data_IF_266101025603
#
_entry.id   IF_266101025603
#
_cell.length_a   1.000
_cell.length_b   1.000
_cell.length_c   1.000
_cell.angle_alpha   90.00
_cell.angle_beta   90.00
_cell.angle_gamma   90.00
#
_symmetry.space_group_name_H-M   'P 1'
#
loop_
_entity.id
_entity.type
_entity.pdbx_description
1 polymer ?
#
# COMPACT_ATOMS: atom_id res chain seq x y z
N UNK A 1 -30.22 21.36 15.78
CA UNK A 1 -29.89 19.77 16.37
C UNK A 1 -29.21 19.22 14.47
N UNK A 2 -28.01 18.43 15.69
CA UNK A 2 -26.87 18.03 14.69
C UNK A 2 -27.07 16.60 14.41
N UNK A 3 -27.95 16.26 13.36
CA UNK A 3 -28.32 14.82 13.01
C UNK A 3 -27.23 14.02 13.55
N UNK A 4 -28.07 12.80 14.06
CA UNK A 4 -26.80 11.67 14.77
C UNK A 4 -26.70 10.63 13.30
N UNK A 5 -25.72 11.06 12.12
CA UNK A 5 -25.63 10.34 11.17
C UNK A 5 -24.71 9.73 11.46
N UNK A 6 -24.95 8.46 11.90
CA UNK A 6 -23.76 7.42 12.25
C UNK A 6 -23.21 6.70 11.50
N UNK A 7 -22.59 7.23 10.76
CA UNK A 7 -21.82 6.19 9.22
C UNK A 7 -21.78 5.29 9.66
N UNK A 8 -21.77 3.80 9.25
CA UNK A 8 -21.29 2.26 9.39
C UNK A 8 -19.94 2.38 9.00
N UNK A 9 -19.44 2.74 8.27
CA UNK A 9 -18.18 2.70 8.43
C UNK A 9 -17.52 3.29 7.90
N UNK A 10 -15.77 3.59 8.67
CA UNK A 10 -14.97 4.56 8.61
C UNK A 10 -14.64 4.95 7.16
N UNK A 11 -14.28 6.08 7.07
CA UNK A 11 -13.91 6.82 5.86
C UNK A 11 -12.57 7.04 5.60
N UNK A 12 -11.70 6.51 4.14
CA UNK A 12 -10.50 6.75 3.60
C UNK A 12 -10.34 7.70 2.74
N UNK A 13 -9.04 8.03 2.28
CA UNK A 13 -9.13 8.48 0.93
C UNK A 13 -7.56 8.49 1.03
N UNK A 14 -7.23 8.22 -0.24
CA UNK A 14 -6.16 8.24 -1.12
C UNK A 14 -5.28 9.46 -0.98
N UNK A 15 -4.11 9.57 -0.78
CA UNK A 15 -3.41 10.96 -0.79
C UNK A 15 -3.57 11.63 -1.70
N UNK A 16 -3.36 10.95 -3.64
CA UNK A 16 -3.40 11.46 -4.48
C UNK A 16 -4.39 12.22 -4.47
N UNK A 17 -5.59 11.76 -4.05
CA UNK A 17 -6.84 12.13 -4.71
C UNK A 17 -7.37 13.65 -4.30
N UNK A 18 -7.03 13.96 -3.52
CA UNK A 18 -6.72 15.10 -3.31
C UNK A 18 -5.99 16.50 -3.57
N UNK A 19 -4.62 15.51 -4.35
CA UNK A 19 -3.89 16.46 -5.22
C UNK A 19 -2.48 15.65 -5.51
N UNK A 20 -1.72 16.34 -6.27
CA UNK A 20 -1.07 15.67 -6.88
C UNK A 20 0.67 16.41 -6.18
N UNK A 21 1.39 15.81 -6.05
CA UNK A 21 2.56 16.48 -4.99
C UNK A 21 3.33 17.31 -6.41
N UNK A 22 3.33 16.88 -7.90
CA UNK A 22 3.68 17.01 -9.13
C UNK A 22 3.94 18.83 -9.10
N UNK A 23 1.74 18.99 -8.14
CA UNK A 23 1.70 20.35 -8.72
C UNK A 23 1.50 21.38 -7.56
N UNK A 24 2.90 20.72 -6.57
CA UNK A 24 3.06 21.56 -5.20
C UNK A 24 1.90 20.85 -4.24
N UNK A 25 1.23 20.16 -4.33
CA UNK A 25 0.39 19.92 -3.02
C UNK A 25 1.60 19.00 -2.12
N UNK A 26 1.74 19.47 -1.00
CA UNK A 26 2.49 19.13 -0.21
C UNK A 26 1.57 18.20 0.57
N UNK A 27 2.41 16.76 1.10
CA UNK A 27 1.86 15.85 2.00
C UNK A 27 1.08 15.98 3.15
N UNK A 28 1.50 17.31 4.02
CA UNK A 28 1.57 17.91 5.23
C UNK A 28 0.11 19.12 4.78
N UNK A 29 -0.36 19.72 3.50
CA UNK A 29 -1.55 20.01 3.48
C UNK A 29 -2.47 19.37 2.86
N UNK A 30 -2.06 17.79 2.55
CA UNK A 30 -3.39 16.97 1.86
C UNK A 30 -4.21 16.12 3.17
N UNK A 31 -2.87 16.20 4.29
CA UNK A 31 -3.39 15.27 5.01
C UNK A 31 -4.42 16.41 6.38
N UNK A 32 -3.78 17.23 6.45
CA UNK A 32 -5.31 18.66 6.68
C UNK A 32 -6.16 18.55 6.65
N UNK A 33 -6.45 18.85 4.63
CA UNK A 33 -7.56 19.06 4.36
C UNK A 33 -8.38 17.85 4.42
N UNK A 34 -7.81 16.20 4.58
CA UNK A 34 -8.54 15.38 4.67
C UNK A 34 -8.88 15.08 5.83
N UNK A 35 -8.10 15.69 6.60
CA UNK A 35 -8.62 15.71 8.17
C UNK A 35 -9.41 16.93 8.66
N UNK A 36 -9.80 18.05 7.95
CA UNK A 36 -11.15 18.95 7.75
C UNK A 36 -12.22 18.68 7.45
N UNK A 37 -12.04 17.54 6.44
CA UNK A 37 -12.91 17.18 5.48
C UNK A 37 -13.89 16.34 6.54
N UNK A 38 -13.19 15.46 7.46
CA UNK A 38 -13.72 14.37 8.44
C UNK A 38 -13.83 13.10 8.18
N UNK A 39 -12.55 12.43 7.43
CA UNK A 39 -12.26 11.55 7.05
C UNK A 39 -11.54 10.61 8.40
N UNK A 40 -11.70 9.50 8.57
CA UNK A 40 -11.16 8.87 9.57
C UNK A 40 -9.58 8.21 9.22
N UNK A 41 -9.78 8.26 7.95
CA UNK A 41 -7.99 7.66 7.86
C UNK A 41 -7.45 7.86 6.08
N UNK A 42 -6.53 7.55 5.77
CA UNK A 42 -6.01 7.57 4.63
C UNK A 42 -5.19 6.08 4.09
N UNK A 43 -4.92 6.18 2.73
CA UNK A 43 -4.14 5.14 1.74
C UNK A 43 -2.83 6.30 1.51
N UNK A 44 -2.09 6.04 2.10
CA UNK A 44 -0.73 6.32 1.52
C UNK A 44 -0.14 6.57 0.81
N UNK A 45 -0.08 6.95 -0.51
CA UNK A 45 0.81 7.04 -1.40
C UNK A 45 2.02 7.05 -1.36
N UNK A 46 2.71 6.03 -1.80
CA UNK A 46 4.59 5.83 -2.16
C UNK A 46 5.27 7.22 -2.39
N UNK A 47 4.22 7.90 -3.19
CA UNK A 47 4.96 8.53 -3.88
C UNK A 47 5.10 10.25 -3.49
N UNK A 48 3.68 10.03 -2.74
CA UNK A 48 3.98 11.31 -1.89
C UNK A 48 4.32 11.70 -0.39
N UNK A 49 5.08 10.04 0.00
CA UNK A 49 5.85 10.10 0.99
C UNK A 49 7.35 10.31 0.56
N UNK A 50 7.92 9.63 -0.55
CA UNK A 50 9.34 9.77 -1.22
C UNK A 50 9.07 11.07 -1.47
N UNK A 51 8.37 11.95 -1.92
CA UNK A 51 8.13 13.42 -2.12
C UNK A 51 8.80 14.22 -1.05
N UNK A 52 7.52 13.68 0.18
CA UNK A 52 7.87 14.57 1.65
C UNK A 52 9.25 13.86 2.12
N UNK A 53 9.63 12.83 1.94
CA UNK A 53 11.11 12.59 2.31
C UNK A 53 12.33 13.51 1.89
N UNK A 54 12.15 14.14 0.17
CA UNK A 54 13.37 14.64 -0.25
C UNK A 54 12.80 16.19 -0.67
N UNK A 55 12.00 16.31 0.31
CA UNK A 55 11.15 18.10 0.65
C UNK A 55 11.96 18.77 1.13
N UNK A 56 12.43 20.42 1.15
CA UNK A 56 13.25 20.97 2.00
C UNK A 56 12.39 21.46 2.93
N UNK A 57 11.28 21.36 3.16
CA UNK A 57 10.21 20.95 4.39
C UNK A 57 10.72 20.47 5.28
N UNK A 58 10.63 19.19 4.99
CA UNK A 58 11.16 17.95 5.76
C UNK A 58 12.44 18.28 6.53
N UNK A 59 13.49 18.63 5.38
CA UNK A 59 15.17 18.90 5.67
C UNK A 59 14.94 19.80 6.99
N UNK A 60 13.89 21.15 6.96
CA UNK A 60 14.08 22.00 7.74
C UNK A 60 13.70 21.45 9.35
N UNK A 61 12.53 20.30 8.83
CA UNK A 61 11.74 19.62 10.03
C UNK A 61 12.92 19.24 11.08
N UNK A 62 13.66 18.05 9.87
CA UNK A 62 14.93 17.63 10.94
C UNK A 62 15.98 18.89 11.91
N UNK A 63 16.41 19.56 10.78
CA UNK A 63 17.50 20.34 11.37
C UNK A 63 16.93 21.19 12.70
N UNK A 64 15.59 20.83 12.68
CA UNK A 64 14.83 21.78 14.23
C UNK A 64 15.36 21.13 15.15
N UNK A 65 14.70 19.76 14.76
CA UNK A 65 14.75 18.41 15.80
C UNK A 65 16.23 17.99 16.05
N UNK A 66 17.14 18.16 15.27
CA UNK A 66 18.64 18.00 15.71
C UNK A 66 18.96 19.25 16.48
N UNK A 67 18.96 20.29 16.24
CA UNK A 67 18.85 21.39 17.22
C UNK A 67 18.46 21.60 18.61
N UNK A 68 17.23 21.26 18.97
CA UNK A 68 16.36 21.11 19.82
C UNK A 68 17.20 19.76 20.58
N UNK A 69 17.57 18.57 20.15
CA UNK A 69 18.23 17.59 20.91
C UNK A 69 19.32 18.35 21.25
N UNK A 70 20.38 18.76 20.86
CA UNK A 70 21.35 19.07 21.41
C UNK A 70 21.49 20.70 22.02
N UNK A 71 20.33 21.23 22.34
CA UNK A 71 19.99 22.43 23.16
C UNK A 71 20.31 21.00 24.51
N UNK A 72 18.99 21.01 24.45
CA UNK A 72 18.32 20.05 25.71
C UNK A 72 19.84 18.73 26.19
N UNK A 73 20.88 18.14 25.73
CA UNK A 73 22.00 17.74 25.89
C UNK A 73 22.69 19.10 26.51
N UNK A 74 22.83 20.03 26.21
CA UNK A 74 23.76 20.99 26.78
C UNK A 74 22.89 21.32 28.35
N UNK A 75 21.48 21.58 28.12
CA UNK A 75 21.10 22.04 29.40
C UNK A 75 21.03 20.83 30.69
N UNK A 76 20.98 19.18 30.09
CA UNK A 76 21.72 18.37 31.12
C UNK A 76 22.84 18.22 31.49
N UNK A 77 23.57 18.85 31.03
CA UNK A 77 24.92 18.78 31.23
C UNK A 77 25.17 20.48 32.43
N UNK A 78 23.88 21.13 32.38
CA UNK A 78 24.30 21.90 33.89
C UNK A 78 23.25 22.10 35.37
N UNK A 79 23.21 21.22 35.18
CA UNK A 79 22.67 20.19 36.57
C UNK A 79 22.95 18.74 36.86
N UNK A 80 24.17 18.75 36.27
CA UNK A 80 25.15 17.64 37.33
C UNK A 80 26.39 18.05 38.56
N UNK A 81 25.33 17.98 39.27
CA UNK A 81 25.50 18.73 41.08
C UNK A 81 24.60 17.36 41.63
N UNK A 82 24.98 15.92 41.02
CA UNK A 82 24.47 15.24 42.36
C UNK A 82 25.66 14.61 43.28
N UNK A 83 25.34 14.48 44.75
CA UNK A 83 26.04 13.87 45.81
C UNK A 83 27.01 12.90 45.95
N UNK A 84 28.29 12.82 46.09
CA UNK A 84 28.53 11.93 46.36
C UNK A 84 27.86 10.58 47.28
N UNK A 85 27.34 9.51 46.76
CA UNK A 85 27.10 8.17 47.06
C UNK A 85 25.99 7.70 46.70
N UNK A 86 25.63 7.22 45.34
CA UNK A 86 24.79 6.46 44.97
C UNK A 86 25.31 5.16 44.20
N UNK A 87 24.77 3.87 44.43
CA UNK A 87 25.52 2.89 44.03
C UNK A 87 25.38 1.91 42.77
N UNK A 88 25.51 2.96 41.53
CA UNK A 88 25.30 2.33 40.53
C UNK A 88 25.97 3.03 39.14
N UNK A 89 27.52 2.01 39.26
CA UNK A 89 28.36 2.69 38.14
C UNK A 89 28.84 1.19 37.88
N UNK A 90 28.93 0.48 37.93
CA UNK A 90 29.39 -0.61 37.09
C UNK A 90 29.15 -1.10 35.67
N UNK A 91 30.73 -0.45 34.99
CA UNK A 91 31.50 -0.67 33.73
C UNK A 91 32.63 0.50 33.60
N UNK A 92 33.66 -0.67 34.74
CA UNK A 92 34.68 -0.81 34.45
C UNK A 92 35.83 -1.42 35.20
N UNK A 93 36.37 -2.52 34.25
CA UNK A 93 37.08 -3.96 34.61
C UNK A 93 36.59 -5.03 33.78
N UNK A 94 36.59 -5.03 32.46
CA UNK A 94 38.50 -5.97 32.53
C UNK A 94 38.57 -5.73 31.09
N UNK A 95 39.88 -5.33 30.79
CA UNK A 95 41.02 -5.55 29.87
C UNK A 95 41.74 -6.09 30.18
N UNK A 96 42.32 -6.63 29.39
CA UNK A 96 43.58 -8.11 28.96
C UNK A 96 43.24 -9.42 29.67
N UNK A 97 43.87 -10.49 29.36
CA UNK A 97 44.18 -11.05 28.00
C UNK A 97 44.52 -12.71 28.56
N UNK A 98 44.29 -13.63 27.34
CA UNK A 98 45.86 -14.54 27.38
C UNK A 98 44.93 -15.60 26.35
N UNK A 99 45.99 -16.47 25.30
CA UNK A 99 45.51 -17.23 24.42
C UNK A 99 46.21 -18.92 24.53
N UNK A 100 46.00 -19.38 23.66
CA UNK A 100 46.53 -20.71 23.06
C UNK A 100 45.50 -22.22 23.44
N UNK A 101 45.82 -22.86 22.01
CA UNK A 101 45.56 -24.35 21.43
C UNK A 101 44.26 -24.27 21.09
N UNK A 102 43.50 -24.94 20.09
CA UNK A 102 44.15 -25.90 19.24
C UNK A 102 44.07 -27.43 19.52
N UNK A 103 43.07 -28.34 19.41
CA UNK A 103 43.06 -29.54 18.27
C UNK A 103 41.65 -30.02 18.17
N UNK A 104 41.14 -29.98 16.65
CA UNK A 104 41.08 -31.77 15.26
C UNK A 104 40.26 -32.34 16.34
N UNK A 105 39.52 -33.59 16.07
CA UNK A 105 39.29 -34.14 14.75
C UNK A 105 37.88 -34.45 14.73
N UNK A 106 37.21 -34.32 13.25
CA UNK A 106 36.76 -35.78 12.40
C UNK A 106 35.45 -36.74 12.38
N UNK A 107 34.72 -36.72 11.59
CA UNK A 107 34.36 -37.89 11.03
C UNK A 107 32.66 -38.57 12.46
N UNK A 108 31.70 -37.59 10.83
CA UNK A 108 30.90 -39.05 10.37
C UNK A 108 30.17 -40.24 11.47
N UNK A 109 29.01 -39.95 10.04
CA UNK A 109 28.12 -40.76 9.66
C UNK A 109 26.33 -41.08 9.93
N UNK A 110 25.75 -41.36 8.76
CA UNK A 110 24.43 -41.61 8.58
C UNK A 110 23.87 -42.43 9.17
N UNK A 111 22.71 -42.73 9.76
CA UNK A 111 21.88 -43.57 8.95
C UNK A 111 20.32 -42.84 9.11
N UNK A 112 19.35 -43.79 8.68
CA UNK A 112 18.41 -43.36 7.79
C UNK A 112 16.71 -44.17 8.21
N UNK A 113 15.74 -43.44 8.53
CA UNK A 113 14.37 -43.51 8.73
C UNK A 113 13.56 -43.38 7.30
N UNK A 114 12.72 -44.35 7.41
CA UNK A 114 11.47 -44.35 5.85
C UNK A 114 10.49 -43.56 6.17
N UNK A 115 10.18 -43.29 5.15
CA UNK A 115 8.65 -42.85 4.60
C UNK A 115 7.70 -42.68 5.34
N UNK A 116 6.96 -41.35 5.63
CA UNK A 116 5.48 -41.07 5.24
C UNK A 116 4.93 -40.20 4.37
N UNK A 117 4.31 -40.30 3.62
CA UNK A 117 4.10 -39.57 2.20
C UNK A 117 2.81 -38.41 3.11
N UNK A 118 3.41 -37.22 2.68
CA UNK A 118 2.50 -36.18 2.65
C UNK A 118 3.36 -35.01 1.63
N UNK A 119 2.39 -35.11 0.40
CA UNK A 119 2.23 -34.40 -0.55
C UNK A 119 2.73 -33.03 -0.14
N UNK A 120 3.49 -32.42 -0.02
CA UNK A 120 3.84 -30.87 0.49
C UNK A 120 4.32 -30.31 -0.76
N UNK A 121 3.49 -28.85 -0.96
CA UNK A 121 4.01 -28.23 -1.99
C UNK A 121 5.51 -27.56 -1.30
N UNK A 122 6.29 -28.34 -1.62
CA UNK A 122 7.83 -27.36 -1.79
C UNK A 122 8.18 -26.02 -1.97
N UNK A 123 7.43 -24.67 -1.45
CA UNK A 123 7.91 -23.25 -1.80
C UNK A 123 9.08 -23.38 -1.58
N UNK A 124 9.96 -23.42 -2.99
CA UNK A 124 11.26 -23.23 -2.98
C UNK A 124 11.69 -21.81 -2.56
N UNK A 125 11.89 -21.39 -1.07
CA UNK A 125 11.91 -19.91 -0.68
C UNK A 125 13.09 -19.74 -1.42
N UNK A 126 13.30 -18.53 -2.23
CA UNK A 126 14.69 -18.11 -2.83
C UNK A 126 15.21 -17.75 -1.21
N UNK A 127 16.30 -18.81 -1.22
CA UNK A 127 17.32 -18.65 -0.45
C UNK A 127 17.98 -17.49 -0.45
N UNK A 128 18.37 -16.47 0.03
CA UNK A 128 18.77 -15.20 0.19
C UNK A 128 18.08 -13.96 0.71
N UNK A 129 17.24 -14.18 1.55
CA UNK A 129 16.45 -13.16 2.22
C UNK A 129 16.32 -12.38 3.25
N UNK A 130 17.57 -13.46 4.32
CA UNK A 130 18.32 -13.14 5.51
C UNK A 130 19.31 -12.04 5.63
N UNK A 131 19.95 -11.53 4.67
CA UNK A 131 20.81 -11.42 4.34
C UNK A 131 19.87 -9.72 3.76
N UNK A 132 19.18 -9.17 5.23
CA UNK A 132 19.32 -7.46 5.58
C UNK A 132 19.02 -6.46 4.82
N UNK A 133 18.55 -6.75 3.09
CA UNK A 133 18.47 -5.98 2.26
C UNK A 133 19.52 -5.31 2.21
N UNK A 134 20.59 -5.96 1.62
CA UNK A 134 21.95 -5.46 1.65
C UNK A 134 21.77 -5.84 -0.16
N UNK A 135 22.47 -5.29 -1.14
CA UNK A 135 22.74 -5.12 -2.20
C UNK A 135 23.95 -5.94 -2.36
N UNK A 136 24.07 -6.95 -3.32
CA UNK A 136 25.67 -7.72 -3.08
C UNK A 136 25.64 -7.27 -4.85
N UNK A 137 27.07 -7.44 -5.21
CA UNK A 137 27.78 -7.54 -6.80
C UNK A 137 27.42 -9.59 -7.34
N UNK A 138 27.69 -9.51 -8.35
CA UNK A 138 27.87 -10.92 -8.90
C UNK A 138 29.21 -11.82 -7.77
N UNK A 139 29.91 -10.92 -7.66
CA UNK A 139 30.53 -11.60 -6.38
C UNK A 139 30.28 -12.03 -5.06
N UNK A 140 29.59 -11.66 -4.67
CA UNK A 140 29.01 -11.64 -3.33
C UNK A 140 29.46 -10.31 -2.02
N UNK A 141 30.25 -9.00 -2.91
CA UNK A 141 30.31 -8.14 -2.28
C UNK A 141 29.19 -6.97 -2.06
N UNK A 142 29.58 -6.39 -1.40
CA UNK A 142 28.65 -5.20 -0.75
C UNK A 142 28.89 -4.03 -1.92
N UNK A 143 27.72 -3.57 -2.46
CA UNK A 143 27.39 -2.65 -3.35
C UNK A 143 27.50 -1.15 -2.73
N UNK A 144 28.46 -0.55 -2.58
CA UNK A 144 29.15 0.73 -1.83
C UNK A 144 28.50 1.71 -2.80
N UNK A 145 27.56 2.77 -2.19
CA UNK A 145 26.63 3.91 -2.82
C UNK A 145 27.77 5.05 -2.66
N UNK A 146 27.45 6.23 -4.02
CA UNK A 146 28.40 7.42 -4.05
C UNK A 146 28.75 7.90 -2.26
N UNK A 147 27.74 7.46 -1.27
CA UNK A 147 27.71 7.98 -0.27
C UNK A 147 28.37 7.41 0.59
N UNK A 148 29.70 6.82 0.13
CA UNK A 148 30.25 5.90 1.00
C UNK A 148 29.41 4.59 1.70
N UNK A 149 28.34 4.63 1.70
CA UNK A 149 27.49 3.29 2.49
C UNK A 149 26.65 2.76 1.90
N UNK A 150 26.91 1.36 2.26
CA UNK A 150 26.25 -0.41 1.67
C UNK A 150 24.53 0.38 0.95
N UNK A 151 24.42 0.09 -0.39
CA UNK A 151 23.37 -0.20 -1.10
C UNK A 151 22.09 -0.78 -0.23
N UNK A 152 21.03 -0.70 -0.72
CA UNK A 152 19.51 -1.45 -0.42
C UNK A 152 18.43 -1.35 -1.25
N UNK A 153 17.18 -1.67 -1.38
CA UNK A 153 16.32 -1.35 -2.01
C UNK A 153 14.74 -0.50 -1.21
N UNK A 154 14.60 0.09 -1.98
CA UNK A 154 13.21 0.79 -1.83
C UNK A 154 12.00 0.60 -2.08
N UNK A 155 10.58 0.67 -2.99
CA UNK A 155 10.10 0.93 -3.29
C UNK A 155 9.93 1.15 -4.65
N UNK A 156 11.22 1.83 -5.25
CA UNK A 156 11.30 2.54 -6.60
C UNK A 156 12.74 1.62 -6.87
N UNK A 157 13.19 0.83 -6.52
CA UNK A 157 14.03 -0.30 -6.75
C UNK A 157 15.77 0.12 -5.71
N UNK A 158 16.92 0.29 -6.59
CA UNK A 158 18.15 0.26 -5.66
C UNK A 158 18.05 1.40 -4.60
N UNK A 159 18.53 1.92 -3.82
CA UNK A 159 18.69 2.83 -2.78
C UNK A 159 19.95 2.62 -2.03
N UNK A 160 19.98 4.35 -1.49
CA UNK A 160 21.79 4.04 -0.70
C UNK A 160 21.03 4.10 0.74
N UNK A 161 21.88 3.36 1.85
CA UNK A 161 21.28 3.90 2.93
C UNK A 161 20.77 4.86 3.80
N UNK A 162 21.29 5.86 3.35
CA UNK A 162 21.09 7.46 3.35
C UNK A 162 19.44 7.61 3.07
N UNK A 163 19.28 7.33 1.91
CA UNK A 163 18.22 7.22 1.20
C UNK A 163 17.32 6.53 1.59
N UNK A 164 17.52 5.41 2.28
CA UNK A 164 16.74 4.72 2.87
C UNK A 164 16.28 5.15 4.15
N UNK A 165 17.20 5.76 5.24
CA UNK A 165 16.86 6.43 6.65
C UNK A 165 16.42 7.51 6.62
N UNK A 166 15.86 8.40 5.46
CA UNK A 166 15.60 9.30 5.44
C UNK A 166 14.14 9.34 4.89
N UNK A 167 13.49 8.07 4.13
CA UNK A 167 12.25 7.37 4.10
C UNK A 167 11.91 7.37 5.30
N UNK A 168 12.39 6.54 6.15
CA UNK A 168 12.28 5.72 7.86
C UNK A 168 11.88 6.95 8.53
N UNK A 169 12.78 8.07 8.33
CA UNK A 169 12.51 9.08 9.25
C UNK A 169 11.36 10.09 8.70
N UNK A 170 10.79 10.33 7.70
CA UNK A 170 9.95 10.89 7.37
C UNK A 170 8.58 9.77 7.54
N UNK A 171 8.56 8.58 7.08
CA UNK A 171 7.57 7.74 7.50
C UNK A 171 7.00 8.39 8.92
N UNK A 172 8.32 8.22 10.01
CA UNK A 172 7.78 7.99 11.61
C UNK A 172 7.28 9.57 11.92
N UNK A 173 7.37 10.65 11.39
CA UNK A 173 6.93 11.75 11.25
C UNK A 173 5.66 11.76 10.82
N UNK A 174 5.11 11.46 9.60
CA UNK A 174 4.01 11.21 9.23
C UNK A 174 2.96 10.58 9.54
N UNK A 175 3.63 9.17 10.55
CA UNK A 175 2.54 8.37 11.65
C UNK A 175 2.35 9.37 12.57
N UNK A 176 3.50 10.25 13.41
CA UNK A 176 3.36 11.20 14.38
C UNK A 176 1.83 12.75 13.83
N UNK A 177 2.23 13.05 12.76
CA UNK A 177 1.63 14.06 12.48
C UNK A 177 0.09 13.42 12.20
N UNK A 178 -0.24 12.41 11.46
CA UNK A 178 -1.49 11.40 11.10
C UNK A 178 -1.92 11.18 12.47
N UNK A 179 -1.44 10.94 13.62
CA UNK A 179 -1.74 10.69 14.91
C UNK A 179 -2.66 12.18 15.30
N UNK A 180 -1.61 13.15 15.42
CA UNK A 180 -2.02 14.35 15.99
C UNK A 180 -3.09 15.27 15.35
N UNK A 181 -3.65 14.65 14.11
CA UNK A 181 -5.03 14.73 13.54
C UNK A 181 -6.16 13.55 13.50
N UNK A 182 -5.97 12.76 13.72
CA UNK A 182 -6.49 11.48 14.20
C UNK A 182 -6.37 10.94 12.83
N UNK A 183 -6.13 10.76 12.07
CA UNK A 183 -6.04 10.15 10.96
C UNK A 183 -5.67 8.86 10.77
N UNK A 184 -6.22 7.20 11.02
CA UNK A 184 -5.51 6.26 10.46
C UNK A 184 -5.22 6.13 9.49
N UNK A 185 -3.07 5.34 9.08
CA UNK A 185 -3.03 5.39 8.11
C UNK A 185 -3.55 3.96 7.53
N UNK A 186 -4.25 3.72 6.76
CA UNK A 186 -5.22 2.27 6.62
C UNK A 186 -4.23 1.39 5.67
N UNK A 187 -3.40 1.96 4.79
CA UNK A 187 -2.76 1.18 3.87
C UNK A 187 -1.42 1.91 3.25
N UNK A 188 -0.40 1.38 2.96
CA UNK A 188 0.57 1.83 1.84
C UNK A 188 0.69 1.41 0.46
N UNK A 189 0.71 2.52 -0.15
CA UNK A 189 -0.13 2.06 -1.22
C UNK A 189 0.42 2.96 -2.65
N UNK A 190 -0.15 1.88 -4.23
CA UNK A 190 0.41 0.53 -4.57
C UNK A 190 1.74 0.27 -4.99
N UNK A 191 2.24 -0.55 -4.35
CA UNK A 191 3.44 -1.79 -4.97
C UNK A 191 2.96 -2.09 -6.47
N UNK A 192 3.84 -1.47 -7.11
CA UNK A 192 3.50 -1.79 -8.13
C UNK A 192 4.99 -3.03 -9.07
N UNK A 193 4.14 -3.97 -10.22
CA UNK A 193 5.25 -4.40 -10.77
C UNK A 193 5.88 -5.52 -9.61
N UNK A 194 5.22 -6.24 -9.28
CA UNK A 194 5.31 -7.24 -8.23
C UNK A 194 5.26 -9.09 -8.92
N UNK A 195 4.17 -9.41 -9.37
CA UNK A 195 4.12 -10.67 -9.72
C UNK A 195 4.25 -11.11 -10.83
N UNK A 196 4.40 -11.94 -11.10
CA UNK A 196 4.26 -12.79 -12.64
C UNK A 196 6.02 -12.67 -12.89
N UNK A 197 6.89 -11.95 -12.99
CA UNK A 197 7.90 -12.09 -13.87
C UNK A 197 8.85 -13.72 -13.77
N UNK A 198 8.56 -13.44 -15.29
CA UNK A 198 9.22 -15.11 -16.11
C UNK A 198 10.71 -15.15 -15.72
N UNK A 199 11.61 -14.28 -15.13
CA UNK A 199 13.29 -14.33 -14.78
C UNK A 199 13.32 -14.66 -13.00
N UNK A 200 13.63 -15.55 -12.63
CA UNK A 200 13.72 -15.52 -11.60
C UNK A 200 14.64 -14.47 -10.71
N UNK A 201 15.85 -13.48 -11.40
CA UNK A 201 16.30 -12.59 -11.25
C UNK A 201 15.51 -11.46 -10.64
N UNK A 202 14.46 -11.14 -11.65
CA UNK A 202 13.43 -10.26 -11.21
C UNK A 202 12.70 -10.14 -10.91
N UNK A 203 11.74 -11.72 -10.46
CA UNK A 203 10.96 -12.03 -9.11
C UNK A 203 12.13 -11.59 -8.18
N UNK A 204 13.14 -12.15 -7.94
CA UNK A 204 14.22 -11.57 -6.94
C UNK A 204 14.09 -10.11 -6.54
N UNK A 205 13.77 -9.16 -7.29
CA UNK A 205 14.68 -7.63 -7.25
C UNK A 205 12.94 -7.54 -6.78
N UNK A 206 11.95 -7.70 -7.97
CA UNK A 206 10.31 -7.68 -7.12
C UNK A 206 10.08 -8.17 -5.86
N UNK A 207 10.46 -8.66 -4.80
CA UNK A 207 10.67 -9.65 -3.90
C UNK A 207 11.24 -8.52 -3.01
N UNK A 208 12.51 -8.30 -3.03
CA UNK A 208 13.35 -7.09 -2.53
C UNK A 208 12.55 -6.07 -2.38
N UNK A 209 12.34 -5.59 -3.08
CA UNK A 209 11.22 -4.06 -3.20
C UNK A 209 10.39 -4.10 -2.22
N UNK A 210 9.32 -5.48 -2.48
CA UNK A 210 8.42 -5.76 -1.39
C UNK A 210 8.60 -5.24 0.18
N UNK A 211 9.35 -6.43 0.39
CA UNK A 211 10.02 -6.31 1.88
C UNK A 211 10.62 -5.22 2.26
N UNK A 212 11.18 -4.34 1.52
CA UNK A 212 11.64 -3.33 1.59
C UNK A 212 11.09 -2.34 2.79
N UNK A 213 9.59 -2.27 2.34
CA UNK A 213 8.41 -1.82 3.00
C UNK A 213 7.93 -1.73 4.34
N UNK A 214 8.41 -3.53 4.57
CA UNK A 214 7.78 -3.73 6.25
C UNK A 214 8.30 -2.93 7.37
N UNK A 215 9.94 -2.52 6.64
CA UNK A 215 10.22 -1.27 7.99
C UNK A 215 9.56 -0.19 8.10
N UNK A 216 9.18 0.65 6.88
CA UNK A 216 8.60 1.83 6.23
C UNK A 216 6.69 1.34 7.02
N UNK A 217 6.05 0.80 6.98
CA UNK A 217 5.44 0.31 7.39
C UNK A 217 5.39 0.45 8.60
N UNK A 218 5.62 -0.61 9.65
CA UNK A 218 6.22 -0.65 11.05
C UNK A 218 6.49 1.23 11.48
N UNK A 219 7.11 1.62 10.63
CA UNK A 219 7.41 2.86 10.98
C UNK A 219 6.04 3.94 10.79
N UNK A 220 5.35 3.72 10.13
CA UNK A 220 3.81 4.36 9.73
C UNK A 220 2.95 3.57 10.26
N UNK A 221 2.92 2.57 10.99
CA UNK A 221 1.99 1.80 12.10
C UNK A 221 0.95 1.37 11.21
N UNK A 222 1.32 1.13 10.04
CA UNK A 222 0.22 0.61 8.70
C UNK A 222 0.15 -0.84 8.47
N UNK A 223 -0.80 -1.99 8.48
CA UNK A 223 -0.66 -3.25 8.32
C UNK A 223 -0.76 -3.74 6.83
N UNK A 224 -1.32 -2.94 6.06
CA UNK A 224 -1.44 -3.16 4.78
C UNK A 224 -0.91 -2.47 4.04
N UNK A 225 -0.06 -3.62 2.82
CA UNK A 225 0.73 -3.29 1.76
C UNK A 225 -0.23 -3.75 0.48
N UNK A 226 -0.47 -3.06 -0.40
CA UNK A 226 -1.51 -2.92 -1.38
C UNK A 226 -0.80 -2.60 -2.60
N UNK A 227 -0.87 -4.46 -3.28
CA UNK A 227 -0.03 -4.38 -4.64
C UNK A 227 -1.26 -4.39 -5.62
N UNK A 228 -0.92 -3.59 -6.45
CA UNK A 228 -1.44 -3.96 -7.84
C UNK A 228 -1.06 -4.84 -8.70
N UNK A 229 -1.99 -5.11 -9.82
CA UNK A 229 -1.80 -6.19 -10.46
C UNK A 229 -0.43 -5.67 -11.74
N UNK A 230 0.25 -6.77 -11.83
CA UNK A 230 1.59 -5.82 -12.81
C UNK A 230 0.90 -5.53 -14.54
N UNK A 231 1.65 -4.75 -14.96
CA UNK A 231 1.15 -4.31 -16.48
C UNK A 231 2.11 -4.63 -17.42
N UNK A 232 3.48 -4.99 -17.45
CA UNK A 232 4.28 -6.04 -17.95
C UNK A 232 3.76 -7.13 -18.81
N UNK A 233 4.07 -7.19 -19.98
CA UNK A 233 3.22 -8.23 -21.03
C UNK A 233 4.16 -9.31 -21.02
N UNK A 234 3.68 -10.53 -21.60
CA UNK A 234 4.38 -11.06 -22.04
C UNK A 234 5.45 -10.92 -23.15
N UNK A 235 6.48 -11.75 -22.93
CA UNK A 235 7.35 -12.98 -22.26
C UNK A 235 7.82 -11.84 -20.85
N UNK A 236 8.00 -11.02 -20.67
CA UNK A 236 8.17 -10.41 -19.66
C UNK A 236 7.73 -10.95 -17.93
N UNK A 237 6.39 -11.45 -18.17
CA UNK A 237 5.83 -11.76 -17.04
C UNK A 237 5.04 -12.99 -17.71
N UNK A 238 4.74 -13.84 -17.10
CA UNK A 238 3.78 -14.95 -17.02
C UNK A 238 2.33 -14.96 -16.31
N UNK A 239 1.31 -15.38 -16.64
CA UNK A 239 0.08 -15.24 -16.24
C UNK A 239 -0.38 -16.10 -15.69
N UNK A 240 -0.02 -17.47 -15.00
CA UNK A 240 -0.43 -18.53 -14.74
C UNK A 240 -0.73 -18.07 -13.23
N UNK A 241 -2.03 -18.18 -12.70
CA UNK A 241 -2.60 -18.44 -11.51
C UNK A 241 -1.56 -18.93 -10.21
N UNK A 242 -0.31 -20.01 -10.56
CA UNK A 242 0.13 -20.44 -9.96
C UNK A 242 1.30 -19.69 -9.38
N UNK A 243 1.97 -19.30 -10.62
CA UNK A 243 2.72 -18.59 -10.29
C UNK A 243 2.78 -16.87 -9.60
N UNK A 244 1.47 -16.50 -10.14
CA UNK A 244 0.83 -15.30 -9.31
C UNK A 244 0.94 -15.56 -7.55
N UNK A 245 -0.18 -16.81 -7.03
CA UNK A 245 -0.49 -17.11 -6.17
C UNK A 245 0.62 -17.29 -5.26
N UNK A 246 2.20 -18.05 -5.88
CA UNK A 246 3.32 -18.37 -5.30
C UNK A 246 3.82 -17.37 -4.87
N UNK A 247 4.15 -16.01 -5.79
CA UNK A 247 4.87 -14.59 -5.87
C UNK A 247 4.31 -14.39 -4.49
N UNK A 248 3.01 -14.46 -3.86
CA UNK A 248 1.81 -14.01 -3.06
C UNK A 248 2.70 -14.37 -1.84
N UNK A 249 2.57 -15.58 -1.91
CA UNK A 249 2.34 -16.40 -0.49
C UNK A 249 3.86 -15.99 -0.09
N UNK A 250 4.54 -16.01 -0.90
CA UNK A 250 6.24 -15.80 -0.43
C UNK A 250 6.08 -14.38 0.03
N UNK A 251 5.74 -13.38 -0.28
CA UNK A 251 6.02 -12.27 0.35
C UNK A 251 5.01 -12.42 2.08
N UNK A 252 3.93 -13.14 1.37
CA UNK A 252 3.15 -12.78 2.80
C UNK A 252 3.73 -13.81 3.83
N UNK A 253 4.78 -15.05 3.67
CA UNK A 253 5.68 -15.78 4.46
C UNK A 253 7.14 -14.64 5.30
N UNK A 254 7.20 -13.51 4.59
CA UNK A 254 8.23 -12.94 4.63
C UNK A 254 7.50 -11.49 5.82
N UNK A 255 6.20 -11.22 5.38
CA UNK A 255 5.73 -10.48 6.00
C UNK A 255 5.25 -11.39 7.73
N UNK A 256 4.64 -12.23 7.53
CA UNK A 256 4.97 -13.31 8.94
C UNK A 256 6.27 -13.22 9.50
N UNK A 257 7.35 -13.92 9.04
CA UNK A 257 8.58 -13.71 9.83
C UNK A 257 9.11 -12.09 10.30
N UNK A 258 8.82 -11.03 9.65
CA UNK A 258 8.65 -10.01 10.28
C UNK A 258 8.62 -9.69 11.59
N UNK A 259 7.20 -10.41 11.64
CA UNK A 259 6.41 -10.23 13.17
C UNK A 259 5.55 -8.77 12.45
N UNK A 260 4.62 -8.91 13.95
CA UNK A 260 3.63 -7.76 13.69
C UNK A 260 4.13 -6.37 14.00
N UNK A 261 2.69 -5.50 13.44
CA UNK A 261 3.06 -3.88 13.24
C UNK A 261 2.22 -3.61 14.80
N UNK A 262 2.79 -2.94 15.31
CA UNK A 262 2.18 -1.69 16.67
C UNK A 262 0.86 -0.16 15.58
N UNK A 263 -0.29 -1.23 15.05
CA UNK A 263 -1.19 -0.08 14.47
C UNK A 263 -1.79 1.25 15.29
N UNK A 264 -2.41 1.91 15.48
CA UNK A 264 -3.13 2.82 16.09
C UNK A 264 -4.30 2.41 16.20
N UNK A 265 -5.11 2.14 17.38
CA UNK A 265 -6.67 1.60 17.41
C UNK A 265 -7.31 2.87 17.65
N UNK A 266 -8.32 3.31 17.12
CA UNK A 266 -9.39 4.09 17.42
C UNK A 266 -10.32 3.66 17.86
N UNK A 267 -11.38 3.91 19.31
CA UNK A 267 -12.52 3.14 19.21
C UNK A 267 -13.62 4.18 18.67
N UNK A 268 -14.69 3.52 17.90
CA UNK A 268 -15.65 4.22 17.50
C UNK A 268 -16.80 5.47 18.25
N UNK A 269 -16.64 6.33 17.64
CA UNK A 269 -16.79 7.67 18.31
C UNK A 269 -15.69 7.95 19.05
N UNK A 270 -14.91 7.76 19.52
CA UNK A 270 -13.85 8.30 20.69
C UNK A 270 -12.91 9.50 20.18
N UNK A 271 -13.14 10.69 20.34
CA UNK A 271 -12.25 12.19 20.42
C UNK A 271 -10.47 11.38 20.44
N UNK A 272 -9.95 9.80 20.61
CA UNK A 272 -8.34 10.20 21.21
C UNK A 272 -8.11 8.51 20.80
N UNK A 273 -7.34 8.56 20.39
CA UNK A 273 -6.03 7.10 20.09
C UNK A 273 -6.89 6.43 21.73
N UNK A 274 -7.03 5.12 21.23
CA UNK A 274 -7.05 3.94 22.00
C UNK A 274 -5.82 3.65 22.73
N UNK A 275 -5.38 3.17 21.59
CA UNK A 275 -4.51 2.54 22.23
C UNK A 275 -3.49 2.26 20.90
N UNK A 276 -2.29 0.96 20.78
CA UNK A 276 -1.69 0.21 19.72
C UNK A 276 -1.97 -1.23 19.78
N UNK A 277 -2.43 -1.30 18.44
CA UNK A 277 -2.64 -3.32 18.48
C UNK A 277 -1.43 -3.99 17.54
N UNK A 278 -1.17 -4.82 18.02
CA UNK A 278 -0.36 -5.86 17.50
C UNK A 278 -1.14 -6.48 16.28
N UNK A 279 -1.06 -5.82 14.63
CA UNK A 279 -1.28 -6.39 13.96
C UNK A 279 -0.43 -7.20 12.58
N UNK A 280 -1.08 -8.46 12.03
CA UNK A 280 0.01 -9.24 11.11
C UNK A 280 -0.06 -7.80 10.40
N UNK A 281 1.06 -7.67 9.22
CA UNK A 281 1.49 -7.19 7.93
C UNK A 281 0.43 -8.34 6.60
N UNK A 282 -0.43 -7.85 5.97
CA UNK A 282 -1.32 -8.01 5.45
C UNK A 282 -0.45 -7.32 3.97
N UNK A 283 -0.79 -8.52 2.82
CA UNK A 283 -0.68 -8.28 1.86
C UNK A 283 -1.85 -8.46 0.75
N UNK A 284 -2.33 -6.93 0.21
CA UNK A 284 -3.45 -6.84 -0.59
C UNK A 284 -3.24 -6.93 -1.93
N UNK A 285 -4.09 -7.79 -2.64
CA UNK A 285 -4.08 -7.89 -4.26
C UNK A 285 -5.35 -7.37 -5.04
N UNK A 286 -4.80 -6.24 -5.76
CA UNK A 286 -5.67 -5.41 -6.56
C UNK A 286 -5.71 -5.79 -7.74
N UNK A 287 -7.00 -6.12 -8.82
CA UNK A 287 -6.52 -5.85 -10.30
C UNK A 287 -6.65 -4.99 -10.84
N UNK A 288 -5.99 -4.32 -11.36
CA UNK A 288 -6.37 -3.07 -12.37
C UNK A 288 -6.67 -3.31 -13.74
N UNK A 289 -7.95 -2.07 -14.00
CA UNK A 289 -8.41 -2.79 -15.44
C UNK A 289 -7.70 -3.20 -16.85
N UNK A 290 -6.09 -2.91 -16.83
CA UNK A 290 -5.59 -2.64 -17.30
C UNK A 290 -4.25 -3.64 -17.32
N UNK A 291 -4.54 -4.41 -16.40
CA UNK A 291 -3.76 -5.46 -16.36
C UNK A 291 -3.03 -6.53 -17.02
N UNK A 292 -1.82 -6.80 -17.31
CA UNK A 292 -1.30 -7.99 -18.22
C UNK A 292 -1.96 -9.30 -18.36
N UNK A 293 -1.77 -9.40 -17.29
CA UNK A 293 -2.40 -10.68 -16.80
C UNK A 293 -3.62 -11.24 -15.60
N UNK A 294 -3.71 -10.09 -15.10
CA UNK A 294 -4.90 -9.91 -14.10
C UNK A 294 -5.70 -8.62 -14.01
N UNK A 295 -6.68 -8.74 -14.87
CA UNK A 295 -7.42 -7.47 -15.29
C UNK A 295 -8.68 -7.62 -14.83
N UNK A 296 -9.37 -8.26 -13.86
CA UNK A 296 -10.79 -8.63 -13.56
C UNK A 296 -10.55 -9.25 -12.26
N UNK A 297 -11.86 -8.57 -10.72
CA UNK A 297 -11.48 -9.09 -9.65
C UNK A 297 -11.31 -10.59 -9.61
N UNK A 298 -12.56 -11.25 -9.82
CA UNK A 298 -12.40 -12.79 -10.26
C UNK A 298 -10.95 -13.92 -10.49
N UNK A 299 -10.31 -12.60 -10.77
CA UNK A 299 -9.38 -13.28 -11.41
C UNK A 299 -7.89 -13.47 -9.88
N UNK A 300 -8.06 -11.89 -9.80
CA UNK A 300 -6.88 -11.39 -8.23
C UNK A 300 -7.71 -12.28 -7.32
N UNK A 301 -9.01 -13.10 -7.52
CA UNK A 301 -9.38 -13.78 -6.21
C UNK A 301 -9.06 -15.15 -6.56
N UNK A 302 -8.97 -15.71 -7.72
CA UNK A 302 -8.15 -16.69 -7.92
C UNK A 302 -6.80 -17.12 -7.63
N UNK A 303 -6.01 -15.95 -7.83
CA UNK A 303 -4.53 -15.93 -7.24
C UNK A 303 -4.82 -16.01 -5.69
N UNK A 304 -5.10 -15.27 -5.34
CA UNK A 304 -5.42 -15.04 -3.60
C UNK A 304 -6.14 -16.46 -2.96
N UNK A 305 -6.80 -16.66 -3.68
CA UNK A 305 -7.37 -18.19 -3.15
C UNK A 305 -5.92 -19.41 -2.98
N UNK A 306 -5.56 -19.16 -4.50
CA UNK A 306 -4.15 -20.24 -4.53
C UNK A 306 -2.71 -19.76 -3.53
N UNK A 307 -2.92 -18.66 -3.09
CA UNK A 307 -1.89 -18.10 -2.00
C UNK A 307 -2.12 -19.01 -0.92
N UNK A 308 -3.18 -18.95 -0.39
CA UNK A 308 -3.59 -19.72 0.58
C UNK A 308 -2.78 -19.40 1.99
N UNK A 309 -2.77 -18.30 2.16
CA UNK A 309 -2.44 -17.43 3.09
C UNK A 309 -3.32 -16.56 4.12
N UNK A 310 -3.52 -16.37 5.63
CA UNK A 310 -4.80 -15.71 6.07
C UNK A 310 -4.09 -14.12 5.69
N UNK A 311 -2.85 -13.89 5.93
CA UNK A 311 -2.63 -12.73 5.24
C UNK A 311 -2.58 -12.41 4.06
N UNK A 312 -2.96 -12.74 3.00
CA UNK A 312 -3.33 -12.09 1.75
C UNK A 312 -4.46 -12.43 1.81
N UNK A 313 -5.05 -11.25 1.21
CA UNK A 313 -6.60 -10.92 0.96
C UNK A 313 -6.56 -10.06 -0.33
N UNK A 314 -8.24 -9.79 -0.88
CA UNK A 314 -8.48 -9.54 -1.82
C UNK A 314 -8.56 -7.58 -1.74
N UNK A 315 -8.30 -6.90 -2.90
CA UNK A 315 -8.62 -5.20 -2.89
C UNK A 315 -9.34 -5.08 -3.78
N UNK A 316 -10.60 -4.54 -3.67
CA UNK A 316 -11.85 -4.54 -4.72
C UNK A 316 -11.63 -2.59 -4.70
N UNK A 317 -11.59 -2.33 -5.75
CA UNK A 317 -11.74 -1.31 -6.76
C UNK A 317 -12.67 -1.26 -7.53
N UNK A 318 -13.60 -0.25 -7.50
CA UNK A 318 -14.76 0.20 -8.11
C UNK A 318 -14.75 0.18 -9.68
N UNK A 319 -13.93 1.34 -9.64
CA UNK A 319 -13.53 1.84 -10.71
C UNK A 319 -12.59 0.89 -11.55
N UNK A 320 -11.82 0.10 -11.35
CA UNK A 320 -10.75 -0.73 -12.08
C UNK A 320 -11.85 -1.86 -12.09
N UNK A 321 -12.60 -2.11 -11.52
CA UNK A 321 -13.87 -3.34 -11.71
C UNK A 321 -14.51 -3.14 -12.85
N UNK A 322 -15.27 -1.59 -12.57
CA UNK A 322 -16.36 -1.63 -13.31
C UNK A 322 -16.30 -1.09 -14.63
N UNK A 323 -14.93 -0.70 -14.94
CA UNK A 323 -14.06 0.19 -16.11
C UNK A 323 -13.84 -1.70 -16.92
N UNK A 324 -13.39 -2.62 -16.44
CA UNK A 324 -13.07 -3.48 -17.07
C UNK A 324 -14.37 -4.32 -17.30
N UNK A 325 -15.19 -4.61 -16.43
CA UNK A 325 -16.29 -5.79 -17.04
C UNK A 325 -17.57 -5.01 -17.25
N UNK A 326 -18.20 -3.32 -16.90
CA UNK A 326 -19.17 -2.63 -17.50
C UNK A 326 -18.93 -1.42 -18.80
N UNK A 327 -17.62 -0.77 -18.50
CA UNK A 327 -17.32 0.53 -19.13
C UNK A 327 -16.65 0.25 -19.90
N UNK A 328 -16.62 1.21 -21.45
CA UNK A 328 -15.01 1.29 -22.42
C UNK A 328 -15.26 2.27 -22.98
N UNK A 329 -13.86 3.36 -22.46
CA UNK A 329 -14.18 4.14 -22.98
C UNK A 329 -14.00 4.66 -24.14
N UNK A 330 -13.48 3.45 -25.22
CA UNK A 330 -13.33 3.76 -26.76
C UNK A 330 -14.17 3.51 -27.34
N UNK A 331 -15.65 3.38 -26.83
CA UNK A 331 -17.34 3.28 -26.98
C UNK A 331 -17.93 4.54 -27.22
N UNK A 332 -18.76 4.75 -28.32
CA UNK A 332 -19.25 5.74 -28.33
C UNK A 332 -20.68 5.67 -27.26
N UNK A 333 -21.06 5.20 -26.35
CA UNK A 333 -21.82 4.73 -25.30
C UNK A 333 -21.12 5.07 -23.83
N UNK A 334 -19.75 5.02 -24.25
CA UNK A 334 -19.09 4.56 -22.89
C UNK A 334 -19.11 2.98 -21.74
N UNK A 335 -20.15 2.89 -22.56
CA UNK A 335 -20.43 0.93 -22.19
C UNK A 335 -20.11 0.22 -23.41
N UNK A 336 -19.70 -1.18 -22.94
CA UNK A 336 -19.00 -2.07 -23.46
C UNK A 336 -19.69 -2.42 -24.42
N UNK A 337 -19.40 -1.91 -25.54
CA UNK A 337 -20.08 -3.49 -26.47
C UNK A 337 -20.42 -4.90 -27.18
N UNK A 338 -19.47 -5.78 -26.07
CA UNK A 338 -18.95 -6.64 -25.69
C UNK A 338 -20.44 -7.86 -25.68
N UNK A 339 -21.29 -6.87 -25.06
CA UNK A 339 -22.78 -7.99 -24.89
C UNK A 339 -24.30 -6.96 -25.43
N UNK A 340 -24.86 -7.93 -25.40
CA UNK A 340 -26.38 -7.21 -25.82
C UNK A 340 -26.92 -6.57 -24.71
N UNK A 341 -26.75 -7.15 -23.66
CA UNK A 341 -27.25 -6.30 -22.25
C UNK A 341 -25.63 -5.98 -21.33
N UNK A 342 -25.15 -5.08 -21.14
CA UNK A 342 -23.75 -5.07 -20.48
C UNK A 342 -23.83 -4.67 -18.72
N UNK A 343 -25.28 -4.22 -18.50
CA UNK A 343 -25.41 -4.34 -17.57
C UNK A 343 -25.97 -5.24 -16.46
N UNK A 344 -26.61 -6.43 -17.21
CA UNK A 344 -27.11 -7.58 -16.91
C UNK A 344 -25.60 -7.96 -16.71
N UNK A 345 -24.43 -8.57 -17.35
CA UNK A 345 -23.34 -9.46 -17.73
C UNK A 345 -22.54 -8.71 -16.48
N UNK A 346 -22.46 -6.94 -16.15
CA UNK A 346 -21.60 -6.84 -15.12
C UNK A 346 -22.50 -7.13 -13.66
N UNK A 347 -24.00 -7.16 -13.63
CA UNK A 347 -24.64 -7.54 -12.24
C UNK A 347 -24.51 -9.01 -12.03
N UNK A 348 -24.25 -9.69 -13.03
CA UNK A 348 -23.66 -11.07 -12.43
C UNK A 348 -22.01 -11.24 -12.09
N UNK A 349 -21.30 -10.78 -12.32
CA UNK A 349 -19.86 -10.61 -11.70
C UNK A 349 -20.45 -9.72 -10.55
N UNK A 350 -21.03 -8.72 -9.99
CA UNK A 350 -21.15 -8.22 -8.91
C UNK A 350 -21.69 -9.26 -7.81
N UNK A 351 -22.96 -9.45 -8.60
CA UNK A 351 -23.76 -10.61 -7.48
C UNK A 351 -22.63 -12.00 -7.24
N UNK A 352 -22.08 -12.36 -7.89
CA UNK A 352 -20.66 -13.45 -7.66
C UNK A 352 -19.61 -12.85 -6.56
N UNK A 353 -19.59 -11.65 -6.12
CA UNK A 353 -18.52 -11.08 -4.78
C UNK A 353 -19.31 -11.83 -3.59
N UNK A 354 -20.24 -11.84 -3.46
CA UNK A 354 -21.12 -12.98 -2.37
C UNK A 354 -20.40 -14.38 -2.17
N UNK A 355 -19.66 -14.64 -2.87
CA UNK A 355 -18.86 -16.49 -2.95
C UNK A 355 -17.43 -15.72 -2.38
N UNK A 356 -17.21 -14.57 -2.18
CA UNK A 356 -15.56 -14.08 -1.59
C UNK A 356 -15.61 -14.12 -0.18
N UNK A 357 -15.03 -14.61 1.08
CA UNK A 357 -15.22 -14.59 2.05
C UNK A 357 -14.72 -13.09 2.69
N UNK A 358 -15.34 -12.90 3.63
CA UNK A 358 -15.56 -11.08 3.91
C UNK A 358 -14.39 -11.10 4.52
N UNK A 359 -13.86 -12.02 5.20
CA UNK A 359 -12.24 -11.83 5.74
C UNK A 359 -11.42 -11.74 4.98
N UNK A 360 -11.24 -12.12 3.59
CA UNK A 360 -11.18 -12.16 2.59
C UNK A 360 -10.66 -10.91 1.52
N UNK A 361 -11.74 -10.11 1.94
CA UNK A 361 -11.59 -8.57 1.50
C UNK A 361 -10.81 -7.42 2.17
N UNK A 362 -9.60 -6.86 1.90
CA UNK A 362 -8.97 -6.49 2.88
C UNK A 362 -9.38 -5.05 3.09
N UNK A 363 -9.25 -4.55 2.15
CA UNK A 363 -9.86 -2.99 1.33
C UNK A 363 -10.91 -3.05 0.22
N UNK A 364 -11.65 -1.55 0.33
CA UNK A 364 -12.56 -1.45 -0.68
C UNK A 364 -12.17 0.26 -0.94
N UNK A 365 -11.59 0.14 -2.18
CA UNK A 365 -12.12 1.41 -2.87
C UNK A 365 -12.87 1.67 -3.45
N UNK A 366 -13.09 3.43 -3.79
CA UNK A 366 -14.31 3.69 -4.19
C UNK A 366 -14.10 4.54 -5.28
N UNK A 367 -14.16 4.62 -6.39
CA UNK A 367 -13.85 5.53 -7.53
C UNK A 367 -15.08 5.28 -8.68
N UNK A 368 -15.83 6.51 -9.19
CA UNK A 368 -16.60 6.82 -10.08
C UNK A 368 -15.88 7.11 -11.85
N UNK A 369 -16.38 6.87 -12.82
CA UNK A 369 -15.61 7.77 -13.81
C UNK A 369 -16.65 8.50 -14.73
N UNK A 370 -15.96 9.40 -15.60
CA UNK A 370 -16.43 10.27 -16.25
C UNK A 370 -16.75 9.75 -17.73
N UNK A 371 -17.79 10.03 -17.90
CA UNK A 371 -18.27 9.12 -19.49
C UNK A 371 -17.41 10.07 -20.61
N UNK A 372 -16.65 9.87 -21.24
CA UNK A 372 -16.13 10.52 -22.46
C UNK A 372 -16.81 11.38 -23.58
N UNK A 373 -16.75 12.90 -23.43
CA UNK A 373 -18.12 13.33 -24.41
C UNK A 373 -17.50 13.06 -26.09
N UNK A 374 -16.32 12.45 -26.21
CA UNK A 374 -15.56 11.81 -27.43
C UNK A 374 -14.80 11.00 -27.08
N UNK A 375 -15.37 9.33 -27.82
CA UNK A 375 -14.92 8.22 -27.47
C UNK A 375 -13.19 8.44 -27.46
N UNK A 376 -11.98 7.83 -26.62
CA UNK A 376 -10.86 7.19 -26.56
C UNK A 376 -10.51 6.57 -27.73
N UNK A 377 -9.46 7.30 -28.12
CA UNK A 377 -8.53 5.62 -29.51
C UNK A 377 -8.80 4.47 -29.23
N UNK A 378 -8.11 3.44 -29.42
CA UNK A 378 -8.40 2.15 -28.80
C UNK A 378 -6.85 2.15 -28.91
N UNK A 379 -6.44 1.61 -27.66
CA UNK A 379 -4.79 1.81 -27.35
C UNK A 379 -4.51 0.90 -25.88
N UNK A 380 -3.19 0.21 -26.40
CA UNK A 380 -2.02 0.53 -26.79
C UNK A 380 -1.93 0.53 -28.32
N UNK A 381 -1.22 1.27 -28.70
CA UNK A 381 -0.82 1.14 -30.49
C UNK A 381 0.46 1.98 -30.57
N UNK A 382 0.98 2.18 -31.79
CA UNK A 382 2.22 2.93 -31.82
C UNK A 382 2.24 4.12 -31.56
N UNK A 383 1.05 4.87 -31.35
CA UNK A 383 0.91 6.38 -31.20
C UNK A 383 0.92 6.78 -29.77
N UNK A 384 0.09 6.02 -29.16
CA UNK A 384 -0.19 5.64 -28.16
C UNK A 384 0.01 4.29 -27.20
N UNK A 385 0.73 4.25 -26.56
CA UNK A 385 1.30 3.19 -25.73
C UNK A 385 0.90 2.69 -24.82
N UNK A 386 0.10 3.15 -23.96
CA UNK A 386 -0.45 3.39 -22.59
C UNK A 386 -1.94 2.61 -23.26
N UNK A 387 -2.30 1.44 -22.13
CA UNK A 387 -3.83 1.38 -22.44
C UNK A 387 -4.77 2.18 -22.39
N UNK A 388 -5.97 2.44 -23.17
CA UNK A 388 -6.85 3.81 -23.38
C UNK A 388 -7.80 3.46 -21.67
N UNK A 389 -8.05 2.68 -21.27
CA UNK A 389 -8.56 2.60 -19.81
C UNK A 389 -7.40 2.83 -18.66
N UNK A 390 -5.99 3.27 -18.88
CA UNK A 390 -4.88 3.87 -18.12
C UNK A 390 -5.10 5.22 -17.84
N UNK A 391 -5.14 5.78 -19.53
CA UNK A 391 -4.99 7.04 -20.11
C UNK A 391 -6.48 7.47 -19.42
N UNK A 392 -7.56 6.95 -19.73
CA UNK A 392 -8.86 7.25 -19.12
C UNK A 392 -8.94 7.27 -16.87
N UNK A 393 -8.32 6.17 -16.90
CA UNK A 393 -8.07 6.24 -15.17
C UNK A 393 -7.51 7.63 -14.58
N UNK A 394 -6.63 8.19 -15.36
CA UNK A 394 -5.35 9.18 -14.45
C UNK A 394 -5.99 10.49 -15.03
N UNK A 395 -6.77 10.78 -15.69
CA UNK A 395 -7.71 11.76 -16.22
C UNK A 395 -8.97 12.12 -15.29
N UNK A 396 -9.75 10.86 -15.26
CA UNK A 396 -11.24 11.14 -15.51
C UNK A 396 -12.01 10.06 -14.39
N UNK A 397 -11.34 9.69 -13.54
CA UNK A 397 -11.89 9.19 -12.32
C UNK A 397 -12.80 10.66 -11.72
N UNK A 398 -13.81 9.80 -10.98
CA UNK A 398 -14.85 11.00 -10.08
C UNK A 398 -15.39 10.37 -9.09
N UNK A 399 -15.38 11.03 -7.95
CA UNK A 399 -16.23 11.10 -6.53
C UNK A 399 -17.34 10.10 -7.27
N UNK A 400 -17.49 9.46 -6.23
CA UNK A 400 -18.61 8.93 -5.96
C UNK A 400 -20.33 9.62 -6.09
N UNK A 401 -21.22 9.26 -6.92
CA UNK A 401 -22.48 9.89 -7.17
C UNK A 401 -22.22 11.31 -7.87
N UNK A 402 -21.29 11.38 -8.07
CA UNK A 402 -21.05 13.07 -9.06
C UNK A 402 -21.87 13.28 -10.53
N UNK A 403 -22.98 12.46 -10.53
CA UNK A 403 -23.45 12.62 -11.71
C UNK A 403 -24.17 13.74 -12.89
N UNK A 404 -23.65 15.21 -11.79
CA UNK A 404 -23.72 16.18 -12.39
C UNK A 404 -22.41 16.12 -13.72
N UNK A 405 -21.27 15.87 -12.96
CA UNK A 405 -19.87 15.65 -13.61
C UNK A 405 -20.33 14.21 -14.81
N UNK A 406 -20.80 13.54 -15.35
CA UNK A 406 -21.13 12.54 -15.74
C UNK A 406 -20.61 11.13 -14.83
N UNK A 407 -20.34 11.25 -14.13
CA UNK A 407 -20.49 9.73 -13.26
C UNK A 407 -21.69 8.72 -13.23
N UNK A 408 -21.20 7.46 -13.75
CA UNK A 408 -22.38 6.13 -14.57
C UNK A 408 -21.58 4.91 -14.20
N UNK A 409 -20.87 4.59 -13.61
CA UNK A 409 -20.77 3.43 -13.52
C UNK A 409 -21.70 2.68 -12.64
N UNK A 410 -22.13 1.58 -12.32
CA UNK A 410 -22.97 1.06 -11.19
C UNK A 410 -22.09 0.66 -10.16
N UNK A 411 -21.72 2.19 -9.83
CA UNK A 411 -20.55 2.02 -8.16
C UNK A 411 -21.77 1.66 -6.63
N UNK A 412 -23.13 1.85 -6.81
CA UNK A 412 -23.89 1.80 -5.84
C UNK A 412 -24.17 0.05 -5.77
N UNK A 413 -24.38 -0.56 -6.78
CA UNK A 413 -24.66 -1.89 -6.86
C UNK A 413 -23.14 -2.88 -6.44
N UNK A 414 -22.32 -2.27 -6.66
CA UNK A 414 -21.05 -2.83 -6.55
C UNK A 414 -20.61 -2.66 -5.10
N UNK A 415 -20.44 -1.26 -4.66
CA UNK A 415 -20.42 -1.29 -3.25
C UNK A 415 -21.86 -1.69 -1.91
N UNK A 416 -23.21 -1.65 -2.60
CA UNK A 416 -23.63 -2.86 -2.03
C UNK A 416 -23.62 -4.09 -2.12
N UNK A 417 -22.85 -5.05 -2.75
CA UNK A 417 -22.60 -6.30 -3.21
C UNK A 417 -21.21 -6.51 -2.10
N UNK A 418 -20.19 -5.99 -2.39
CA UNK A 418 -19.15 -6.15 -1.22
C UNK A 418 -19.69 -5.86 0.18
N UNK A 419 -20.33 -5.16 0.77
CA UNK A 419 -20.92 -5.06 1.72
C UNK A 419 -22.18 -5.64 2.37
N UNK A 420 -22.79 -6.02 1.68
CA UNK A 420 -24.03 -6.36 1.80
C UNK A 420 -24.39 -7.92 1.89
N UNK A 421 -23.54 -8.53 0.59
CA UNK A 421 -23.83 -9.36 0.50
C UNK A 421 -22.66 -10.31 0.54
N UNK A 422 -20.99 -9.95 0.17
CA UNK A 422 -19.98 -10.35 0.64
C UNK A 422 -19.49 -10.06 2.20
N UNK A 423 -20.26 -9.25 2.88
CA UNK A 423 -20.33 -8.98 3.94
C UNK A 423 -18.54 -7.89 4.63
N UNK A 424 -18.36 -7.20 3.63
CA UNK A 424 -17.57 -6.74 4.09
C UNK A 424 -17.36 -5.65 5.02
N UNK A 425 -16.71 -4.93 5.99
CA UNK A 425 -16.93 -4.56 7.23
C UNK A 425 -15.73 -3.27 7.52
N UNK A 426 -14.91 -3.36 6.55
CA UNK A 426 -13.87 -2.11 6.81
C UNK A 426 -14.70 -0.82 6.22
N UNK A 427 -13.41 -0.11 5.90
CA UNK A 427 -13.31 1.84 5.71
C UNK A 427 -13.79 1.42 4.33
N UNK A 428 -14.40 2.71 4.11
CA UNK A 428 -15.08 3.27 2.45
C UNK A 428 -13.91 4.09 2.51
N UNK A 429 -12.71 3.40 0.99
CA UNK A 429 -11.86 4.52 0.70
C UNK A 429 -12.23 5.05 -0.62
N UNK A 430 -11.83 6.01 -0.53
CA UNK A 430 -11.92 6.98 -1.77
C UNK A 430 -10.46 6.49 -2.78
N UNK A 431 -10.60 6.31 -4.17
CA UNK A 431 -9.51 6.39 -4.56
C UNK A 431 -9.91 6.94 -5.96
N UNK A 432 -9.30 8.08 -6.40
CA UNK A 432 -9.64 8.83 -7.81
C UNK A 432 -8.44 9.48 -8.19
N UNK A 433 -8.41 9.44 -9.20
CA UNK A 433 -7.11 10.10 -10.62
C UNK A 433 -8.18 11.05 -11.35
N UNK A 434 -7.72 12.40 -10.95
CA UNK A 434 -8.67 12.90 -12.22
C UNK A 434 -7.58 14.21 -12.71
N UNK A 435 -7.59 14.64 -13.90
CA UNK A 435 -7.17 16.45 -14.53
C UNK A 435 -6.98 17.35 -13.43
N UNK A 436 -7.68 17.48 -13.01
CA UNK A 436 -8.29 18.55 -11.58
C UNK A 436 -7.37 18.65 -10.36
N UNK A 437 -6.62 17.43 -10.38
CA UNK A 437 -5.85 16.83 -9.14
C UNK A 437 -4.33 17.88 -8.97
N UNK A 438 -4.19 18.09 -10.57
CA UNK A 438 -2.70 18.45 -10.74
C UNK A 438 -3.27 20.18 -10.98
N UNK A 439 -4.49 20.60 -11.04
CA UNK A 439 -4.70 21.96 -11.06
C UNK A 439 -3.72 23.20 -10.05
N UNK A 440 -3.23 24.20 -10.74
CA UNK A 440 -2.44 25.21 -9.99
C UNK A 440 -3.35 25.57 -8.73
N UNK A 441 -3.65 25.52 -6.84
CA UNK A 441 -4.35 26.12 -6.30
C UNK A 441 -3.91 25.33 -5.04
N UNK A 442 -3.72 26.48 -3.75
CA UNK A 442 -3.75 25.60 -2.22
C UNK A 442 -4.98 25.55 -2.34
N UNK A 443 -6.67 25.68 -2.80
CA UNK A 443 -7.68 25.19 -2.81
C UNK A 443 -7.62 23.79 -2.89
N UNK A 444 -6.96 23.29 -3.62
CA UNK A 444 -7.26 21.85 -4.70
C UNK A 444 -7.28 20.77 -3.55
N UNK A 445 -6.68 20.78 -2.71
CA UNK A 445 -6.29 20.03 -1.70
C UNK A 445 -7.91 19.86 -0.58
N UNK A 446 -8.55 20.84 -0.39
CA UNK A 446 -9.74 21.24 0.39
C UNK A 446 -10.73 20.88 -0.02
N UNK A 447 -10.75 21.76 -1.61
CA UNK A 447 -12.09 21.20 -2.71
C UNK A 447 -12.25 19.49 -2.92
N UNK A 448 -10.99 19.03 -2.90
CA UNK A 448 -11.00 17.78 -3.54
C UNK A 448 -11.62 16.76 -2.14
N UNK A 449 -11.33 17.28 -1.23
CA UNK A 449 -11.32 16.66 -0.02
C UNK A 449 -12.74 16.28 0.66
N UNK A 450 -13.69 17.96 0.34
CA UNK A 450 -15.09 17.87 0.05
C UNK A 450 -15.84 17.40 -0.51
N UNK A 451 -15.45 17.73 -1.93
CA UNK A 451 -16.01 16.73 -2.90
C UNK A 451 -16.24 15.07 -2.65
N UNK A 452 -14.84 14.00 -2.19
CA UNK A 452 -14.79 12.98 -1.86
C UNK A 452 -16.27 12.62 -0.71
N UNK A 453 -15.90 13.95 0.49
CA UNK A 453 -16.43 13.68 1.68
C UNK A 453 -18.23 13.34 1.45
N UNK A 454 -18.66 14.20 0.38
CA UNK A 454 -19.80 14.36 -0.01
C UNK A 454 -20.29 12.99 -0.87
N UNK A 455 -19.47 12.88 -1.69
CA UNK A 455 -19.63 11.41 -2.78
C UNK A 455 -19.89 10.14 -1.82
N UNK A 456 -19.13 10.60 -0.75
CA UNK A 456 -19.70 9.02 0.38
C UNK A 456 -20.61 9.07 1.17
N UNK A 457 -21.14 10.59 1.60
CA UNK A 457 -22.24 10.36 2.36
C UNK A 457 -23.66 10.52 1.76
N UNK A 458 -23.25 10.78 0.40
CA UNK A 458 -24.50 10.57 -0.91
C UNK A 458 -24.59 9.04 -1.26
N UNK A 459 -23.08 8.25 -1.31
CA UNK A 459 -23.21 6.98 -1.81
C UNK A 459 -23.56 5.59 -0.33
N UNK A 460 -23.61 6.37 1.09
CA UNK A 460 -24.20 5.73 2.16
C UNK A 460 -25.82 5.43 1.98
N UNK A 461 -26.15 6.98 1.68
CA UNK A 461 -27.64 6.95 1.16
C UNK A 461 -28.17 6.06 0.67
N UNK A 462 -27.70 6.43 -0.92
CA UNK A 462 -28.10 5.12 -1.87
C UNK A 462 -27.88 3.69 -1.89
N UNK A 463 -26.45 2.92 -1.00
CA UNK A 463 -26.68 1.45 -0.93
C UNK A 463 -27.81 1.11 0.95
N UNK A 464 -27.88 2.22 1.60
CA UNK A 464 -28.93 2.06 2.89
C UNK A 464 -30.16 1.77 2.45
N UNK A 465 -30.85 2.79 1.76
CA UNK A 465 -31.98 3.01 1.18
C UNK A 465 -32.52 1.78 0.44
#
# INVERSE_FOLDING_TARGET
MRSSYTRPHPYSIFTHSVGTNIAGHSLLAKLRAIADAGFDGIELFQDDLDAFANSEGFQQIQARGDAARSQSSQHSNAFALTPPDSPMNFNRRFSESSAVSTDSSSNTSATSYRSGKASGKSYSAVAGLDDDLLVRDENGELVIGLDGLPMTYNAFGICTATTYRQELAAASYIASYCEALRLRIYSLQPLRDFEGWAKSEDQLLALRRARSRFEVMRALGTDLLLICSNNQQHPITVGNIERIGDDLAQLAHFAQQFGPILAPSYRSGAERLAGREAKPIRIGYEALSWGAHVDVWSRAWQAVKYADRDNVGLILDSFNTLAREYADPCTATGITDRYPDPYAEVMKSIDALSTVPAEKIFFLQIGDARKMAQPLAPSPNPDEPRPARMIWSRGNRLFPCEYKEGAFLPVKEFVHAAVKQAGYAGAWSIEVFNSSLSDEGEDVPVSHAQRARAGLDKLVEEVYA
#
